data_IF_349835351006
#
_entry.id   IF_349835351006
#
_cell.length_a   1.000
_cell.length_b   1.000
_cell.length_c   1.000
_cell.angle_alpha   90.00
_cell.angle_beta   90.00
_cell.angle_gamma   90.00
#
_symmetry.space_group_name_H-M   'P 1'
#
loop_
_entity.id
_entity.type
_entity.pdbx_description
1 polymer ?
#
# COMPACT_ATOMS: atom_id res chain seq x y z
N UNK A 1 6.36 9.94 60.30
CA UNK A 1 5.95 10.48 59.32
C UNK A 1 6.83 10.64 57.87
N UNK A 2 8.11 11.56 57.90
CA UNK A 2 9.14 11.38 57.11
C UNK A 2 9.67 10.17 56.41
N UNK A 3 9.51 9.28 57.40
CA UNK A 3 10.27 7.54 56.77
C UNK A 3 9.48 7.29 56.10
N UNK A 4 7.91 7.25 56.21
CA UNK A 4 6.71 6.31 55.36
C UNK A 4 6.31 7.17 53.94
N UNK A 5 6.17 8.61 54.00
CA UNK A 5 6.68 8.97 52.78
C UNK A 5 7.24 9.08 51.88
N UNK A 6 8.84 8.38 52.69
CA UNK A 6 9.79 7.97 51.84
C UNK A 6 9.66 6.96 50.99
N UNK A 7 9.37 5.76 52.22
CA UNK A 7 8.92 4.46 51.57
C UNK A 7 8.12 4.28 50.39
N UNK A 8 7.08 5.19 49.88
CA UNK A 8 5.78 5.51 49.33
C UNK A 8 6.60 5.62 47.91
N UNK A 9 7.27 7.01 48.40
CA UNK A 9 7.83 7.19 46.90
C UNK A 9 8.66 6.39 46.34
N UNK A 10 9.62 5.61 46.86
CA UNK A 10 10.05 4.72 46.38
C UNK A 10 9.51 3.49 45.66
N UNK A 11 8.44 2.95 46.01
CA UNK A 11 7.47 1.78 45.21
C UNK A 11 6.94 2.82 44.59
N UNK A 12 6.14 3.71 44.32
CA UNK A 12 5.76 4.18 43.41
C UNK A 12 6.43 4.51 42.17
N UNK A 13 7.90 5.22 42.35
CA UNK A 13 9.26 4.87 41.80
C UNK A 13 9.26 3.59 40.68
N UNK A 14 9.97 2.93 41.56
CA UNK A 14 10.06 1.58 40.98
C UNK A 14 8.47 1.09 40.26
N UNK A 15 6.80 0.72 40.69
CA UNK A 15 6.20 0.22 39.81
C UNK A 15 6.01 1.19 38.76
N UNK A 16 6.37 2.45 38.72
CA UNK A 16 6.70 3.45 37.28
C UNK A 16 7.40 2.67 36.41
N UNK A 17 9.03 2.27 36.93
CA UNK A 17 9.91 1.86 36.52
C UNK A 17 9.50 0.23 35.36
N UNK A 18 9.23 -0.22 36.10
CA UNK A 18 8.51 -1.62 36.08
C UNK A 18 7.41 -1.74 34.90
N UNK A 19 6.36 -0.63 35.23
CA UNK A 19 5.60 -0.31 33.53
C UNK A 19 6.13 0.38 32.64
N UNK A 20 7.30 1.29 32.63
CA UNK A 20 8.29 1.69 31.37
C UNK A 20 8.63 0.00 30.76
N UNK A 21 9.39 -0.28 31.72
CA UNK A 21 10.24 -1.73 31.25
C UNK A 21 9.15 -2.88 30.39
N UNK A 22 8.07 -2.92 31.32
CA UNK A 22 7.35 -4.13 30.56
C UNK A 22 6.65 -3.60 29.42
N UNK A 23 6.47 -2.05 29.11
CA UNK A 23 6.04 -1.47 27.72
C UNK A 23 6.64 -1.56 26.68
N UNK A 24 8.22 -1.41 27.35
CA UNK A 24 9.33 -1.58 26.46
C UNK A 24 9.58 -2.68 25.67
N UNK A 25 9.75 -3.56 26.59
CA UNK A 25 9.58 -5.26 26.03
C UNK A 25 8.59 -5.68 25.07
N UNK A 26 7.00 -5.04 25.60
CA UNK A 26 5.99 -5.55 24.41
C UNK A 26 6.16 -4.75 23.39
N UNK A 27 7.00 -3.41 23.36
CA UNK A 27 6.54 -2.54 21.84
C UNK A 27 7.82 -3.02 21.37
N UNK A 28 8.92 -3.71 21.87
CA UNK A 28 9.90 -4.55 21.11
C UNK A 28 9.58 -5.52 20.47
N UNK A 29 8.52 -7.01 21.24
CA UNK A 29 8.24 -8.09 20.80
C UNK A 29 7.19 -7.66 19.39
N UNK A 30 6.32 -6.57 19.43
CA UNK A 30 5.46 -6.05 19.11
C UNK A 30 6.47 -5.54 17.39
N UNK A 31 7.42 -5.04 17.49
CA UNK A 31 8.35 -4.65 16.29
C UNK A 31 8.96 -5.90 15.37
N UNK A 32 10.10 -6.38 16.65
CA UNK A 32 10.30 -8.23 16.81
C UNK A 32 9.28 -8.84 15.46
N UNK A 33 7.80 -8.73 15.75
CA UNK A 33 6.95 -9.80 14.95
C UNK A 33 6.78 -8.89 13.88
N UNK A 34 6.41 -7.40 13.69
CA UNK A 34 6.34 -7.11 12.37
C UNK A 34 7.07 -6.82 11.44
N UNK A 35 9.11 -6.89 12.13
CA UNK A 35 9.81 -6.96 11.31
C UNK A 35 9.95 -8.20 10.77
N UNK A 36 9.31 -9.51 11.00
CA UNK A 36 9.56 -10.80 10.84
C UNK A 36 9.17 -11.02 9.00
N UNK A 37 10.00 -11.16 8.47
CA UNK A 37 9.96 -10.87 6.87
C UNK A 37 9.33 -12.50 6.79
N UNK A 38 8.24 -12.72 5.39
CA UNK A 38 7.86 -13.92 4.64
C UNK A 38 8.75 -13.98 3.11
N UNK A 39 9.52 -15.16 2.94
CA UNK A 39 10.02 -15.52 1.98
C UNK A 39 8.61 -15.87 0.95
N UNK A 40 9.08 -15.50 0.12
CA UNK A 40 7.47 -15.05 -1.16
C UNK A 40 8.47 -15.44 -2.59
N UNK A 41 7.71 -16.16 -3.29
CA UNK A 41 8.31 -16.86 -4.94
C UNK A 41 7.65 -15.97 -6.10
N UNK A 42 8.54 -15.58 -6.78
CA UNK A 42 8.06 -15.00 -8.08
C UNK A 42 7.75 -15.48 -8.80
N UNK A 43 5.96 -15.74 -9.07
CA UNK A 43 5.31 -16.43 -10.02
C UNK A 43 5.68 -16.15 -11.26
N UNK A 44 5.64 -15.18 -11.45
CA UNK A 44 5.94 -14.11 -12.67
C UNK A 44 5.49 -12.78 -13.20
N UNK A 45 6.17 -12.23 -13.78
CA UNK A 45 6.65 -10.51 -14.14
C UNK A 45 5.47 -9.96 -15.79
N UNK A 46 4.90 -9.35 -15.33
CA UNK A 46 3.95 -8.97 -16.99
C UNK A 46 4.73 -7.68 -16.81
N UNK A 47 5.35 -7.39 -18.23
CA UNK A 47 5.62 -6.27 -18.61
C UNK A 47 4.51 -5.59 -19.50
N UNK A 48 4.18 -4.81 -18.98
CA UNK A 48 2.97 -3.41 -18.99
C UNK A 48 3.51 -2.44 -19.69
N UNK A 49 2.67 -1.87 -20.81
CA UNK A 49 2.69 -0.47 -21.19
C UNK A 49 2.90 0.69 -20.07
N UNK A 50 4.12 1.85 -20.51
CA UNK A 50 4.51 2.81 -19.92
C UNK A 50 5.29 2.64 -18.52
N UNK A 51 6.56 1.77 -18.76
CA UNK A 51 7.37 1.32 -17.79
C UNK A 51 6.52 0.42 -16.61
N UNK A 52 5.67 0.10 -16.86
CA UNK A 52 4.39 -0.46 -15.80
C UNK A 52 5.20 -2.16 -15.55
N UNK A 53 4.74 -2.69 -14.55
CA UNK A 53 4.91 -4.26 -14.43
C UNK A 53 3.95 -4.31 -13.46
N UNK A 54 3.60 -5.49 -13.60
CA UNK A 54 2.43 -6.19 -12.37
C UNK A 54 3.65 -7.45 -12.05
N UNK A 55 3.39 -7.59 -10.81
CA UNK A 55 4.51 -8.70 -10.16
C UNK A 55 3.50 -9.35 -9.71
N UNK A 56 3.89 -10.78 -9.87
CA UNK A 56 3.16 -11.80 -9.12
C UNK A 56 3.85 -12.47 -8.33
N UNK A 57 3.37 -12.59 -6.62
CA UNK A 57 4.08 -13.32 -5.65
C UNK A 57 3.01 -14.31 -5.31
N UNK A 58 3.47 -15.43 -4.66
CA UNK A 58 3.39 -16.97 -4.48
C UNK A 58 2.73 -16.48 -3.05
N UNK A 59 1.19 -16.42 -3.12
CA UNK A 59 0.49 -16.57 -1.47
C UNK A 59 1.08 -17.44 -0.58
N UNK A 60 1.29 -17.24 0.44
CA UNK A 60 0.90 -18.46 1.28
C UNK A 60 -0.25 -18.38 2.27
N UNK A 61 -0.70 -19.91 2.17
CA UNK A 61 -2.33 -20.00 2.72
C UNK A 61 -2.66 -19.32 3.74
N UNK A 62 -1.93 -18.84 4.83
CA UNK A 62 -2.21 -18.80 6.42
C UNK A 62 -2.07 -17.12 6.41
N UNK A 63 -1.60 -16.22 4.77
CA UNK A 63 -1.31 -15.06 4.35
C UNK A 63 -2.54 -14.00 4.73
N UNK A 64 -3.11 -13.15 5.59
CA UNK A 64 -3.91 -12.31 5.62
C UNK A 64 -2.97 -11.21 5.64
N UNK A 65 -3.99 -9.67 4.72
CA UNK A 65 -4.02 -8.17 4.72
C UNK A 65 -5.17 -7.59 4.40
N UNK A 66 -5.24 -6.16 4.64
CA UNK A 66 -6.15 -5.72 4.71
C UNK A 66 -6.20 -4.82 3.15
N UNK A 67 -7.25 -5.08 2.73
CA UNK A 67 -7.21 -3.87 1.29
C UNK A 67 -6.84 -2.72 1.43
N UNK A 68 -5.85 -2.30 0.62
CA UNK A 68 -5.02 -1.43 0.29
C UNK A 68 -3.65 -1.19 1.08
N UNK A 69 -3.57 -2.55 1.43
CA UNK A 69 -2.26 -2.43 2.52
C UNK A 69 -0.83 -2.44 1.33
N UNK A 70 0.26 -2.40 2.01
CA UNK A 70 1.63 -1.49 1.54
C UNK A 70 2.55 -2.44 2.49
N UNK A 71 3.56 -3.33 1.71
CA UNK A 71 4.36 -3.91 2.28
C UNK A 71 6.14 -3.42 2.41
N UNK A 72 6.88 -3.16 3.18
CA UNK A 72 8.54 -3.23 3.16
C UNK A 72 8.81 -4.97 2.31
N UNK A 73 9.05 -4.52 0.55
CA UNK A 73 9.45 -6.08 -0.20
C UNK A 73 11.40 -5.55 -0.27
N UNK A 74 11.83 -6.44 0.15
CA UNK A 74 13.24 -6.70 -0.27
C UNK A 74 13.57 -7.63 -1.14
N UNK A 75 14.71 -7.32 -1.77
CA UNK A 75 15.53 -8.39 -2.69
C UNK A 75 16.26 -9.47 -1.91
N UNK A 76 16.40 -10.32 -2.28
CA UNK A 76 17.82 -11.24 -1.93
C UNK A 76 18.98 -10.88 -2.19
N UNK A 77 20.00 -11.21 -1.25
CA UNK A 77 21.61 -11.10 -1.21
C UNK A 77 21.55 -12.10 -2.76
N UNK A 78 22.63 -11.15 -3.32
CA UNK A 78 23.10 -12.24 -4.46
C UNK A 78 23.33 -13.41 -4.51
N UNK A 79 23.34 -14.04 -3.36
CA UNK A 79 23.92 -15.40 -2.69
C UNK A 79 22.67 -16.55 -3.38
N UNK A 80 21.45 -16.14 -3.26
CA UNK A 80 20.54 -16.78 -3.75
C UNK A 80 19.70 -16.44 -4.94
N UNK A 81 20.10 -15.43 -5.67
CA UNK A 81 19.58 -16.16 -7.31
C UNK A 81 20.47 -16.21 -8.13
N UNK A 82 20.21 -17.36 -8.57
CA UNK A 82 21.22 -17.79 -9.67
C UNK A 82 21.52 -17.27 -10.92
N UNK A 83 20.98 -15.71 -11.09
CA UNK A 83 21.44 -15.20 -11.94
C UNK A 83 21.99 -13.83 -11.91
N UNK A 84 22.64 -13.79 -10.16
CA UNK A 84 23.71 -13.05 -9.55
C UNK A 84 24.49 -13.90 -9.55
N UNK A 85 24.72 -14.76 -9.23
CA UNK A 85 25.75 -15.70 -9.33
C UNK A 85 27.16 -15.60 -10.56
N UNK A 86 26.46 -15.70 -11.58
CA UNK A 86 26.84 -15.42 -12.86
C UNK A 86 28.02 -14.35 -12.84
N UNK A 87 27.59 -13.25 -12.09
CA UNK A 87 28.41 -12.01 -12.19
C UNK A 87 29.62 -11.57 -11.29
N UNK A 88 28.66 -12.53 -10.17
CA UNK A 88 30.31 -12.95 -9.05
C UNK A 88 31.34 -13.63 -9.47
N UNK A 89 31.18 -13.93 -10.37
CA UNK A 89 32.92 -14.87 -11.17
C UNK A 89 33.88 -13.62 -11.44
N UNK A 90 33.42 -12.39 -11.85
CA UNK A 90 34.25 -11.56 -12.14
C UNK A 90 34.62 -10.47 -11.27
N UNK A 91 35.08 -10.63 -10.05
CA UNK A 91 35.74 -10.00 -8.83
C UNK A 91 35.43 -8.91 -8.55
N UNK A 92 33.79 -8.68 -8.42
CA UNK A 92 33.61 -6.97 -8.32
C UNK A 92 33.38 -7.10 -6.64
N UNK A 93 34.23 -6.23 -6.29
CA UNK A 93 33.83 -6.25 -4.40
C UNK A 93 32.87 -6.48 -3.56
N UNK A 94 32.56 -6.66 -3.05
CA UNK A 94 31.38 -7.07 -1.67
C UNK A 94 31.10 -5.62 -0.90
N UNK A 95 30.46 -4.59 -1.54
CA UNK A 95 29.88 -3.57 -0.94
C UNK A 95 28.33 -4.18 -0.21
N UNK A 96 28.31 -4.16 1.05
CA UNK A 96 27.18 -4.29 1.80
C UNK A 96 26.46 -2.88 1.15
N UNK A 97 25.32 -3.56 0.30
CA UNK A 97 24.52 -2.29 0.63
C UNK A 97 23.86 -1.74 1.42
N UNK A 98 23.56 -0.67 1.30
CA UNK A 98 22.99 0.06 2.62
C UNK A 98 21.52 -0.26 2.74
N UNK A 99 20.65 -0.28 3.36
CA UNK A 99 19.94 -1.00 3.73
C UNK A 99 18.28 -0.15 2.85
N UNK A 100 18.65 0.86 2.12
CA UNK A 100 17.79 1.41 1.33
C UNK A 100 17.81 1.11 -0.13
N UNK A 101 18.85 0.58 -0.32
CA UNK A 101 19.14 -0.39 -1.70
C UNK A 101 18.84 -1.25 -2.48
N UNK A 102 18.28 -2.70 -1.03
CA UNK A 102 18.11 -3.54 -1.01
C UNK A 102 16.61 -3.71 -1.19
N UNK A 103 15.78 -2.70 -0.52
CA UNK A 103 14.51 -3.05 -0.33
C UNK A 103 13.37 -1.40 -0.57
N UNK A 104 12.07 -1.05 -0.73
CA UNK A 104 11.46 -0.72 -0.72
C UNK A 104 10.13 -1.01 -0.39
N UNK A 105 8.87 0.20 0.42
CA UNK A 105 7.96 0.03 0.51
C UNK A 105 6.99 -0.10 -0.88
N UNK A 106 6.09 -1.04 -0.98
CA UNK A 106 5.33 -1.29 -2.22
C UNK A 106 3.65 -1.92 -2.01
N UNK A 107 2.69 -1.06 -2.80
CA UNK A 107 1.59 -0.98 -2.24
C UNK A 107 0.74 -2.56 -3.52
N UNK A 108 0.17 -3.68 -1.94
CA UNK A 108 -0.15 -4.89 -2.73
C UNK A 108 -1.50 -4.34 -3.28
N UNK A 109 -1.55 -4.74 -4.41
CA UNK A 109 -2.88 -4.53 -5.64
C UNK A 109 -3.57 -5.71 -5.68
N UNK A 110 -3.47 -6.64 -5.05
CA UNK A 110 -4.62 -7.90 -4.54
C UNK A 110 -5.02 -7.71 -3.70
N UNK A 111 -6.44 -7.98 -3.01
CA UNK A 111 -6.77 -8.81 -1.45
C UNK A 111 -6.48 -10.10 -1.33
N UNK A 112 -6.41 -10.20 -0.20
CA UNK A 112 -6.22 -11.18 1.03
C UNK A 112 -6.87 -12.49 0.40
N UNK A 113 -8.04 -12.52 -0.28
CA UNK A 113 -8.85 -13.61 -0.99
C UNK A 113 -8.58 -13.96 -2.45
N UNK A 114 -7.87 -13.03 -2.51
CA UNK A 114 -7.32 -13.34 -4.20
C UNK A 114 -5.67 -14.68 -4.17
N UNK A 115 -5.63 -15.49 -5.04
CA UNK A 115 -4.39 -16.89 -4.48
C UNK A 115 -3.42 -15.90 -4.96
N UNK A 116 -2.95 -14.87 -5.57
CA UNK A 116 -1.49 -14.41 -5.25
C UNK A 116 -1.59 -12.87 -4.72
N UNK A 117 -0.36 -12.73 -4.33
CA UNK A 117 0.19 -10.91 -4.29
C UNK A 117 0.48 -10.25 -5.45
N UNK A 118 -0.38 -9.21 -5.74
CA UNK A 118 -0.43 -9.01 -7.04
C UNK A 118 0.92 -7.30 -6.39
N UNK A 119 1.90 -6.66 -7.35
CA UNK A 119 2.47 -5.65 -6.92
C UNK A 119 2.42 -4.60 -8.43
N UNK A 120 1.75 -3.78 -8.38
CA UNK A 120 2.11 -3.08 -9.37
C UNK A 120 3.00 -1.40 -9.29
N UNK A 121 3.89 -1.62 -10.32
CA UNK A 121 4.87 -0.86 -9.99
C UNK A 121 5.60 -0.35 -10.98
N UNK A 122 5.95 1.28 -11.60
CA UNK A 122 6.63 1.57 -12.57
C UNK A 122 8.30 1.27 -12.30
N UNK A 123 8.88 1.01 -13.26
CA UNK A 123 10.49 0.76 -13.51
C UNK A 123 10.96 2.42 -13.67
N UNK A 124 10.88 3.06 -12.20
CA UNK A 124 11.59 4.49 -12.64
C UNK A 124 12.94 4.55 -12.69
N UNK A 125 14.04 3.71 -13.50
CA UNK A 125 15.38 3.46 -13.65
C UNK A 125 16.28 3.04 -12.38
N UNK A 126 15.83 3.04 -11.21
CA UNK A 126 17.00 2.90 -10.04
C UNK A 126 17.47 1.22 -9.85
N UNK A 127 18.22 1.02 -9.54
CA UNK A 127 18.58 -0.25 -9.15
C UNK A 127 17.73 -1.13 -8.69
N UNK A 128 16.98 -0.73 -7.55
CA UNK A 128 16.47 -1.88 -6.50
C UNK A 128 15.03 -2.11 -8.13
N UNK A 129 14.40 -0.74 -8.10
CA UNK A 129 13.29 -1.23 -9.71
C UNK A 129 13.77 -1.87 -10.91
N UNK A 130 14.62 -1.66 -11.25
CA UNK A 130 15.31 -2.43 -12.65
C UNK A 130 15.74 -4.12 -11.99
N UNK A 131 16.09 -3.97 -11.11
CA UNK A 131 16.33 -6.06 -10.30
C UNK A 131 14.86 -6.17 -10.18
N UNK A 132 14.06 -5.82 -9.04
CA UNK A 132 12.93 -6.72 -9.33
C UNK A 132 11.89 -6.63 -10.27
N UNK A 133 11.81 -5.64 -10.99
CA UNK A 133 11.03 -5.99 -12.44
C UNK A 133 11.52 -7.09 -13.61
N UNK A 134 13.02 -7.31 -13.20
CA UNK A 134 13.84 -8.36 -14.75
C UNK A 134 13.99 -10.23 -13.12
N UNK A 135 13.31 -9.92 -12.26
CA UNK A 135 13.53 -10.82 -11.28
C UNK A 135 13.21 -12.31 -12.39
N UNK A 136 13.86 -13.30 -12.13
CA UNK A 136 12.91 -14.48 -13.12
C UNK A 136 11.98 -15.41 -11.86
N UNK A 137 11.21 -15.83 -12.95
CA UNK A 137 9.85 -16.79 -12.12
C UNK A 137 10.87 -17.52 -11.23
N UNK A 138 10.21 -18.44 -9.64
CA UNK A 138 11.00 -18.89 -8.79
C UNK A 138 11.79 -18.22 -8.17
N UNK A 139 12.23 -17.23 -8.27
CA UNK A 139 12.71 -16.21 -7.34
C UNK A 139 12.25 -15.47 -6.33
N UNK A 140 13.52 -15.66 -4.95
CA UNK A 140 12.55 -15.50 -3.54
C UNK A 140 12.76 -13.62 -3.50
N UNK A 141 11.85 -13.20 -2.99
CA UNK A 141 11.94 -11.95 -2.39
C UNK A 141 11.33 -11.83 -1.00
N UNK A 142 11.62 -11.43 0.11
CA UNK A 142 10.88 -11.10 0.89
C UNK A 142 10.27 -9.87 1.78
N UNK A 143 8.63 -10.51 1.92
CA UNK A 143 7.84 -9.33 2.11
C UNK A 143 8.18 -8.69 3.77
N UNK A 144 7.93 -7.87 4.18
CA UNK A 144 7.70 -7.46 6.24
C UNK A 144 7.18 -6.14 6.06
N UNK A 145 7.14 -6.08 7.34
CA UNK A 145 6.28 -4.75 8.23
C UNK A 145 4.62 -4.80 6.85
N UNK A 146 3.77 -5.19 7.15
CA UNK A 146 1.97 -5.06 6.36
C UNK A 146 2.04 -3.96 7.33
N UNK A 147 1.08 -2.79 6.01
CA UNK A 147 0.56 -1.99 6.97
C UNK A 147 -0.67 -1.45 5.75
N UNK A 148 -1.35 -0.37 6.33
CA UNK A 148 -2.62 -0.08 5.40
C UNK A 148 -3.03 1.29 6.07
N UNK A 149 -2.79 2.59 5.00
CA UNK A 149 -3.20 3.99 5.78
C UNK A 149 -4.71 4.19 4.87
N UNK A 150 -4.93 3.05 4.43
CA UNK A 150 -6.55 3.34 3.93
C UNK A 150 -7.66 2.62 4.74
N UNK A 151 -7.34 1.49 5.24
CA UNK A 151 -8.24 1.22 6.45
C UNK A 151 -9.39 1.84 6.86
N UNK A 152 -10.50 1.32 7.08
CA UNK A 152 -11.54 2.17 7.79
C UNK A 152 -12.51 1.23 8.43
N UNK A 153 -12.73 1.63 9.73
CA UNK A 153 -13.91 1.01 10.33
C UNK A 153 -14.81 1.11 10.51
N UNK A 154 -15.67 2.00 9.55
CA UNK A 154 -16.57 2.65 9.34
C UNK A 154 -17.41 1.75 8.06
N UNK A 155 -18.39 0.39 8.63
CA UNK A 155 -18.72 -0.34 8.17
C UNK A 155 -20.28 -0.22 7.29
N UNK A 156 -21.15 0.85 6.97
CA UNK A 156 -21.42 1.28 5.88
C UNK A 156 -22.20 2.27 5.26
N UNK A 157 -20.74 3.35 5.64
CA UNK A 157 -21.07 4.99 4.93
C UNK A 157 -20.06 4.29 3.58
N UNK A 158 -20.41 5.12 2.64
CA UNK A 158 -20.34 5.23 1.06
C UNK A 158 -18.77 5.64 0.76
N UNK A 159 -18.15 4.68 -0.21
CA UNK A 159 -16.79 5.47 -0.33
C UNK A 159 -17.02 5.86 -1.42
N UNK A 160 -15.66 6.87 -1.73
CA UNK A 160 -15.97 7.89 -3.10
C UNK A 160 -14.58 7.96 -3.02
N UNK A 161 -13.58 7.00 -3.94
CA UNK A 161 -12.27 6.77 -4.38
C UNK A 161 -11.35 7.39 -5.43
N UNK A 162 -10.59 7.58 -4.95
CA UNK A 162 -9.35 8.84 -6.47
C UNK A 162 -8.52 7.81 -6.29
N UNK A 163 -8.17 7.34 -7.53
CA UNK A 163 -6.53 6.52 -8.02
C UNK A 163 -5.95 7.28 -9.08
N UNK A 164 -4.74 7.95 -9.25
CA UNK A 164 -3.90 8.43 -9.71
C UNK A 164 -3.12 7.51 -10.39
N UNK A 165 -2.93 6.87 -11.71
CA UNK A 165 -1.60 5.99 -11.91
C UNK A 165 -1.77 4.85 -11.00
N UNK A 166 -0.24 4.37 -10.74
CA UNK A 166 -0.04 3.07 -10.21
C UNK A 166 -1.32 3.05 -8.72
N UNK A 167 -2.09 4.44 -8.54
CA UNK A 167 -2.65 4.60 -6.99
C UNK A 167 -3.88 3.28 -7.42
N UNK A 168 -4.36 3.13 -8.46
CA UNK A 168 -4.75 2.05 -8.77
C UNK A 168 -4.83 0.45 -7.68
N UNK A 169 -3.20 0.37 -7.52
CA UNK A 169 -2.63 -0.68 -6.58
C UNK A 169 -3.63 -0.74 -5.11
N UNK A 170 -4.04 0.88 -4.68
CA UNK A 170 -3.94 0.72 -3.26
C UNK A 170 -5.80 0.52 -2.95
N UNK A 171 -6.15 1.01 -4.14
CA UNK A 171 -8.08 1.35 -4.31
C UNK A 171 -8.47 0.23 -4.89
N UNK A 172 -7.95 -0.66 -6.13
CA UNK A 172 -8.73 -1.92 -6.54
C UNK A 172 -9.20 -3.02 -5.40
N UNK A 173 -7.95 -3.33 -4.43
CA UNK A 173 -8.35 -4.57 -3.68
C UNK A 173 -9.79 -4.25 -2.82
N UNK A 174 -9.74 -2.71 -1.87
CA UNK A 174 -10.83 -2.42 -1.25
C UNK A 174 -12.18 -1.88 -2.19
N UNK A 175 -11.55 -1.88 -3.61
CA UNK A 175 -13.40 -2.08 -4.35
C UNK A 175 -13.63 -3.62 -4.41
N UNK A 176 -13.02 -4.42 -4.82
CA UNK A 176 -13.05 -5.67 -4.83
C UNK A 176 -13.61 -6.17 -3.13
N UNK A 177 -13.09 -6.14 -2.07
CA UNK A 177 -13.20 -6.26 -1.02
C UNK A 177 -15.13 -5.55 -0.84
N UNK A 178 -15.23 -4.39 -1.04
CA UNK A 178 -16.78 -3.85 -0.80
C UNK A 178 -17.59 -3.89 -1.97
N UNK A 179 -17.42 -4.56 -3.00
CA UNK A 179 -18.28 -4.96 -3.73
C UNK A 179 -19.36 -5.26 -3.21
N UNK A 180 -20.91 -5.13 -3.36
CA UNK A 180 -21.97 -5.77 -2.76
C UNK A 180 -22.49 -5.23 -1.24
N UNK A 181 -21.56 -4.52 -1.20
CA UNK A 181 -22.10 -4.42 0.40
C UNK A 181 -21.77 -2.83 0.95
N UNK A 182 -21.36 -1.95 0.02
CA UNK A 182 -21.66 -0.56 0.30
C UNK A 182 -21.69 0.20 -1.20
N UNK A 183 -22.32 1.46 -1.15
CA UNK A 183 -21.90 2.50 -2.66
C UNK A 183 -20.29 2.89 -2.75
N UNK A 184 -19.95 2.53 -4.30
CA UNK A 184 -19.01 2.91 -4.48
C UNK A 184 -18.53 3.50 -5.29
N UNK A 185 -18.00 4.76 -5.60
CA UNK A 185 -17.69 5.62 -6.65
C UNK A 185 -16.12 5.83 -6.93
N UNK A 186 -15.60 5.49 -7.87
CA UNK A 186 -14.34 5.67 -8.46
C UNK A 186 -13.69 6.03 -9.52
N UNK A 187 -13.21 7.46 -9.33
CA UNK A 187 -12.50 7.63 -10.52
C UNK A 187 -10.92 7.35 -10.79
N UNK A 188 -10.37 7.32 -11.82
CA UNK A 188 -9.41 6.17 -12.07
C UNK A 188 -8.65 7.50 -12.78
N UNK A 189 -7.48 8.32 -12.52
CA UNK A 189 -7.17 9.31 -13.20
C UNK A 189 -5.70 8.36 -14.38
N UNK A 190 -5.84 8.43 -15.86
CA UNK A 190 -4.57 7.82 -16.43
C UNK A 190 -3.39 8.92 -16.26
N UNK A 191 -2.27 8.47 -16.37
CA UNK A 191 -0.88 9.09 -16.74
C UNK A 191 -0.52 8.37 -17.69
N UNK A 192 -1.07 7.86 -18.69
CA UNK A 192 -0.70 6.94 -20.05
C UNK A 192 -1.37 5.18 -20.09
N UNK A 193 -0.94 4.90 -19.16
CA UNK A 193 -1.70 3.61 -19.11
C UNK A 193 -2.98 3.09 -17.93
N UNK A 194 -3.61 2.40 -18.40
CA UNK A 194 -4.68 2.23 -17.57
C UNK A 194 -5.12 0.95 -16.85
N UNK A 195 -4.29 0.46 -16.02
CA UNK A 195 -3.95 -0.68 -15.48
C UNK A 195 -5.27 -1.18 -14.76
N UNK A 196 -5.95 -2.53 -15.12
CA UNK A 196 -7.49 -2.69 -14.29
C UNK A 196 -8.26 -2.44 -14.99
N UNK A 197 -8.52 -1.44 -16.22
CA UNK A 197 -9.42 -0.62 -16.15
C UNK A 197 -10.63 -1.37 -16.82
N UNK A 198 -10.60 -2.56 -17.69
CA UNK A 198 -11.70 -3.82 -18.18
C UNK A 198 -12.00 -4.42 -16.76
N UNK A 199 -11.04 -4.56 -15.80
CA UNK A 199 -11.71 -5.19 -15.03
C UNK A 199 -12.81 -4.92 -13.96
N UNK A 200 -12.43 -3.72 -13.60
CA UNK A 200 -13.10 -2.45 -13.41
C UNK A 200 -14.39 -1.73 -14.05
N UNK A 201 -14.49 -1.94 -15.14
CA UNK A 201 -15.67 -1.65 -16.24
C UNK A 201 -16.34 -2.57 -16.12
N UNK A 202 -15.89 -4.16 -16.24
CA UNK A 202 -16.99 -4.95 -16.15
C UNK A 202 -17.42 -5.05 -14.64
N UNK A 203 -16.97 -4.92 -13.68
CA UNK A 203 -17.42 -4.85 -12.23
C UNK A 203 -18.46 -4.13 -12.08
N UNK A 204 -18.22 -2.63 -12.34
CA UNK A 204 -19.13 -1.54 -12.96
C UNK A 204 -20.31 -2.15 -13.69
N UNK A 205 -20.48 -2.77 -14.21
CA UNK A 205 -21.22 -2.95 -15.40
C UNK A 205 -22.22 -4.28 -14.54
N UNK A 206 -21.43 -5.19 -13.63
CA UNK A 206 -22.19 -6.02 -12.71
C UNK A 206 -22.51 -5.77 -11.66
N UNK A 207 -22.40 -4.46 -11.00
CA UNK A 207 -22.85 -4.15 -9.71
C UNK A 207 -23.03 -3.11 -9.25
N UNK A 208 -24.67 -2.76 -9.57
CA UNK A 208 -25.02 -1.60 -9.37
C UNK A 208 -24.74 -0.88 -8.33
N UNK A 209 -24.10 -1.31 -7.36
CA UNK A 209 -23.27 -0.08 -6.47
C UNK A 209 -21.61 0.16 -6.64
N UNK A 210 -21.21 0.28 -8.12
CA UNK A 210 -19.89 0.43 -8.30
C UNK A 210 -20.50 1.38 -9.29
N UNK A 211 -20.48 2.96 -9.05
CA UNK A 211 -19.47 4.25 -10.64
C UNK A 211 -18.53 3.98 -10.30
N UNK A 212 -18.11 3.75 -12.08
CA UNK A 212 -16.51 3.70 -12.29
C UNK A 212 -16.58 4.66 -13.33
N UNK A 213 -15.34 5.12 -13.58
CA UNK A 213 -14.93 6.53 -14.25
C UNK A 213 -13.15 6.39 -14.48
N UNK A 214 -13.27 6.24 -15.97
CA UNK A 214 -11.89 6.54 -16.31
C UNK A 214 -11.19 8.24 -16.65
N UNK A 215 -10.92 8.85 -16.14
CA UNK A 215 -10.57 10.22 -17.04
C UNK A 215 -9.16 10.45 -17.29
N UNK A 216 -8.98 11.41 -18.09
CA UNK A 216 -7.41 11.57 -18.67
C UNK A 216 -6.98 13.06 -18.17
N UNK A 217 -7.63 13.63 -17.30
CA UNK A 217 -7.08 14.52 -16.29
C UNK A 217 -7.86 14.93 -15.08
N UNK A 218 -7.03 15.76 -14.33
CA UNK A 218 -7.44 15.97 -12.55
C UNK A 218 -8.66 16.38 -12.62
N UNK A 219 -9.08 17.47 -13.75
CA UNK A 219 -10.64 18.38 -13.84
C UNK A 219 -11.46 17.30 -13.99
N UNK A 220 -11.53 16.44 -14.90
CA UNK A 220 -12.36 15.23 -15.29
C UNK A 220 -12.72 14.47 -14.18
N UNK A 221 -11.41 14.32 -13.44
CA UNK A 221 -12.03 13.63 -11.85
C UNK A 221 -12.68 14.33 -11.43
N UNK A 222 -12.52 15.56 -10.80
CA UNK A 222 -13.30 16.44 -10.35
C UNK A 222 -14.66 16.75 -10.37
N UNK A 223 -14.66 16.22 -11.64
CA UNK A 223 -16.20 16.87 -11.87
C UNK A 223 -16.94 15.35 -12.04
N UNK A 224 -15.99 14.22 -11.96
CA UNK A 224 -17.03 13.29 -11.80
C UNK A 224 -17.29 13.16 -10.13
N UNK A 225 -16.11 13.09 -9.90
CA UNK A 225 -16.73 12.80 -7.87
C UNK A 225 -17.03 14.03 -7.41
N UNK A 226 -17.38 15.38 -8.09
CA UNK A 226 -18.65 16.39 -7.34
C UNK A 226 -19.95 15.42 -7.58
N UNK A 227 -20.27 15.16 -7.92
CA UNK A 227 -21.54 14.62 -8.29
C UNK A 227 -21.56 13.69 -7.21
N UNK A 228 -21.03 12.80 -6.39
CA UNK A 228 -20.88 11.92 -5.07
C UNK A 228 -20.52 13.08 -3.92
N UNK A 229 -19.40 13.84 -3.95
CA UNK A 229 -19.46 14.90 -2.82
C UNK A 229 -21.36 15.96 -2.78
N UNK A 230 -21.38 16.31 -3.73
CA UNK A 230 -22.92 16.77 -3.76
C UNK A 230 -23.96 16.23 -2.74
N UNK A 231 -23.92 14.37 -3.61
CA UNK A 231 -24.48 13.47 -2.74
C UNK A 231 -25.05 13.43 -1.54
N UNK A 232 -23.34 12.77 -1.19
CA UNK A 232 -22.71 12.27 -0.03
C UNK A 232 -22.27 12.73 1.06
N UNK A 233 -21.89 13.96 0.27
CA UNK A 233 -20.77 15.18 1.48
C UNK A 233 -20.31 14.47 2.88
N UNK A 234 -20.42 15.26 3.91
CA UNK A 234 -19.53 14.20 4.81
C UNK A 234 -19.89 12.62 5.51
N UNK A 235 -21.15 12.39 5.00
CA UNK A 235 -21.51 10.82 4.80
C UNK A 235 -21.09 9.77 4.73
N UNK A 236 -20.09 10.18 3.22
CA UNK A 236 -19.17 9.13 2.73
C UNK A 236 -17.38 9.54 3.70
N UNK A 237 -16.62 8.14 3.11
CA UNK A 237 -14.85 8.03 3.37
C UNK A 237 -14.70 8.25 2.19
N UNK A 238 -13.66 9.43 1.83
CA UNK A 238 -12.86 9.27 0.67
C UNK A 238 -11.49 8.83 1.26
N UNK A 239 -11.02 7.89 -0.56
CA UNK A 239 -10.28 7.34 -0.40
C UNK A 239 -9.10 7.40 -1.39
N UNK A 240 -8.19 8.70 -1.10
CA UNK A 240 -7.08 9.19 -2.55
C UNK A 240 -6.14 8.21 -2.46
N UNK A 241 -5.76 7.92 -3.22
CA UNK A 241 -4.50 6.96 -3.81
C UNK A 241 -3.69 7.50 -5.06
N UNK A 242 -2.43 7.36 -4.98
CA UNK A 242 -1.38 7.84 -6.14
C UNK A 242 -0.80 8.93 -6.16
N UNK A 243 -0.48 9.40 -7.19
CA UNK A 243 0.98 10.47 -7.36
C UNK A 243 0.72 11.81 -6.60
N UNK A 244 1.74 12.10 -5.46
CA UNK A 244 1.35 12.82 -4.43
C UNK A 244 0.79 14.64 -5.01
N UNK A 245 1.00 14.89 -6.24
CA UNK A 245 0.83 16.14 -6.12
C UNK A 245 -0.76 16.11 -6.82
N UNK A 246 -1.35 14.88 -7.39
CA UNK A 246 -2.87 14.80 -7.67
C UNK A 246 -3.27 14.54 -6.96
N UNK A 247 -3.30 13.60 -5.70
CA UNK A 247 -3.95 13.03 -4.56
C UNK A 247 -3.72 14.89 -3.24
N UNK A 248 -2.57 15.64 -3.78
CA UNK A 248 -3.12 16.92 -2.91
C UNK A 248 -3.79 17.63 -3.66
N UNK A 249 -4.01 18.07 -4.63
CA UNK A 249 -4.70 18.78 -5.50
C UNK A 249 -6.43 17.98 -5.53
N UNK A 250 -6.41 17.20 -5.41
CA UNK A 250 -7.77 16.21 -5.24
C UNK A 250 -8.04 16.57 -3.52
N UNK A 251 -7.27 16.22 -2.48
CA UNK A 251 -7.35 16.69 -0.75
C UNK A 251 -7.91 17.66 -0.82
N UNK A 252 -6.96 18.83 -1.90
CA UNK A 252 -7.58 20.25 -1.51
C UNK A 252 -9.09 20.84 -1.86
N UNK A 253 -9.30 19.71 -3.10
CA UNK A 253 -10.90 20.43 -3.63
C UNK A 253 -11.55 19.72 -3.03
N UNK A 254 -11.58 18.74 -2.37
CA UNK A 254 -12.85 17.99 -1.53
C UNK A 254 -12.85 18.78 -0.45
N UNK A 255 -11.37 19.79 0.03
CA UNK A 255 -12.03 20.55 1.24
C UNK A 255 -12.39 22.07 0.77
N UNK A 256 -12.10 21.90 -0.17
CA UNK A 256 -12.81 23.61 -0.69
C UNK A 256 -14.34 23.20 -0.85
N UNK A 257 -14.35 21.86 -1.07
CA UNK A 257 -16.02 21.36 -1.04
C UNK A 257 -16.69 21.39 0.23
N UNK A 258 -16.50 21.52 1.52
CA UNK A 258 -16.36 21.22 2.83
C UNK A 258 -16.52 19.93 3.09
N UNK A 259 -15.61 19.33 2.49
CA UNK A 259 -15.10 17.93 3.37
C UNK A 259 -14.40 18.10 4.70
N UNK A 260 -14.56 17.50 5.66
CA UNK A 260 -14.00 17.14 6.44
C UNK A 260 -12.58 16.51 6.48
N UNK A 261 -11.68 17.12 6.75
CA UNK A 261 -10.08 16.43 6.82
C UNK A 261 -10.26 14.95 7.46
N UNK A 262 -10.76 14.65 8.43
CA UNK A 262 -11.17 13.34 8.73
C UNK A 262 -11.50 12.31 8.25
N UNK A 263 -12.82 12.75 7.00
CA UNK A 263 -13.42 11.85 6.29
C UNK A 263 -12.42 11.47 4.91
N UNK A 264 -11.20 11.90 4.66
CA UNK A 264 -10.08 11.90 3.64
C UNK A 264 -8.99 11.28 3.64
N UNK A 265 -8.84 9.90 3.51
CA UNK A 265 -7.58 9.05 3.83
C UNK A 265 -6.88 9.48 2.35
N UNK A 266 -5.82 9.30 2.70
CA UNK A 266 -4.43 9.37 1.54
C UNK A 266 -3.82 8.41 1.61
N UNK A 267 -3.27 7.70 0.37
CA UNK A 267 -2.12 7.12 0.32
C UNK A 267 -1.27 7.91 -0.99
N UNK A 268 -0.03 8.70 -0.55
CA UNK A 268 0.92 9.35 -1.62
C UNK A 268 1.83 8.40 -2.00
N UNK A 269 1.89 8.21 -3.23
CA UNK A 269 3.33 7.62 -3.40
C UNK A 269 4.53 8.65 -3.97
N UNK A 270 5.86 8.10 -3.18
CA UNK A 270 6.84 8.94 -3.79
C UNK A 270 7.84 8.31 -5.06
N UNK A 271 8.35 8.95 -5.54
CA UNK A 271 9.39 8.81 -6.54
C UNK A 271 8.36 7.84 -8.03
N UNK A 272 7.32 8.33 -7.87
CA UNK A 272 6.74 9.23 -9.46
C UNK A 272 7.04 10.03 -10.31
N UNK A 273 8.16 10.06 -10.88
CA UNK A 273 8.26 11.23 -12.22
C UNK A 273 7.99 10.80 -13.80
#
# INVERSE_FOLDING_TARGET
MKKQNMKRGKTMLITILVVIVSLSIIAWGIIAYLGRGQTLSVLSIEKLEGDLSLIHLAKPDNMQWKAGAHAKISLPNSIDNPQTASELVTGASKSKAKDGESSRWLTIASNSNEGEILILTHNSGSPYKKSLTNLPAGSKVELSWLDSSLSTTDSNKPFVCFASDVGIAAIRPIIKEELGKRELVLSHLSKGVMVFNNELEVSAKNHANLSYESSSSLSQSQAYLNEAVERYGNDATYLLAGQADDVNAMTKFLEDKGIDKKKIKTSRFRGLK
#
